data_IF_825829771997
#
_entry.id   IF_825829771997
#
_cell.length_a   1.000
_cell.length_b   1.000
_cell.length_c   1.000
_cell.angle_alpha   90.00
_cell.angle_beta   90.00
_cell.angle_gamma   90.00
#
_symmetry.space_group_name_H-M   'P 1'
#
loop_
_entity.id
_entity.type
_entity.pdbx_description
1 polymer ?
#
# COMPACT_ATOMS: atom_id res chain seq x y z
N UNK A 1 -22.84 10.87 -0.82
CA UNK A 1 -23.92 10.67 -1.09
C UNK A 1 -24.04 9.40 0.26
N UNK A 2 -25.46 9.34 0.20
CA UNK A 2 -25.89 8.49 1.63
C UNK A 2 -26.55 7.08 1.42
N UNK A 3 -26.44 6.45 2.16
CA UNK A 3 -26.23 4.65 2.20
C UNK A 3 -27.84 4.99 1.75
N UNK A 4 -28.93 5.46 1.92
CA UNK A 4 -30.24 5.20 1.21
C UNK A 4 -29.98 5.37 -0.30
N UNK A 5 -29.42 6.44 -0.33
CA UNK A 5 -29.15 6.89 -1.99
C UNK A 5 -28.58 5.66 -2.95
N UNK A 6 -27.11 5.25 -2.21
CA UNK A 6 -26.81 3.89 -3.15
C UNK A 6 -28.00 2.62 -2.97
N UNK A 7 -29.11 2.28 -2.10
CA UNK A 7 -30.09 1.09 -2.10
C UNK A 7 -30.68 1.91 -2.65
N UNK A 8 -31.06 2.63 -2.97
CA UNK A 8 -32.23 3.58 -4.23
C UNK A 8 -31.46 3.17 -5.05
N UNK A 9 -30.55 3.89 -6.05
CA UNK A 9 -29.68 3.36 -7.07
C UNK A 9 -29.41 1.93 -7.31
N UNK A 10 -29.27 0.91 -6.90
CA UNK A 10 -29.19 -0.17 -7.24
C UNK A 10 -30.85 -1.57 -7.13
N UNK A 11 -31.50 -0.63 -6.22
CA UNK A 11 -33.08 -1.01 -6.39
C UNK A 11 -33.48 -0.55 -8.03
N UNK A 12 -33.23 0.80 -7.77
CA UNK A 12 -33.80 1.59 -9.78
C UNK A 12 -33.00 0.47 -10.32
N UNK A 13 -31.67 -0.30 -10.82
CA UNK A 13 -31.38 -0.97 -11.72
C UNK A 13 -31.57 -2.33 -11.85
N UNK A 14 -32.73 -2.77 -10.54
CA UNK A 14 -33.49 -3.68 -10.79
C UNK A 14 -32.69 -5.01 -10.26
N UNK A 15 -31.80 -4.48 -9.24
CA UNK A 15 -30.46 -5.33 -9.07
C UNK A 15 -29.44 -5.81 -10.20
N UNK A 16 -29.62 -5.30 -11.23
CA UNK A 16 -28.95 -5.87 -12.32
C UNK A 16 -27.41 -5.27 -12.74
N UNK A 17 -26.54 -5.63 -12.72
CA UNK A 17 -25.35 -5.42 -12.33
C UNK A 17 -24.32 -5.41 -13.90
N UNK A 18 -23.11 -5.09 -13.97
CA UNK A 18 -22.20 -5.80 -14.98
C UNK A 18 -21.32 -6.82 -14.23
N UNK A 19 -21.11 -5.94 -13.26
CA UNK A 19 -19.87 -6.81 -12.63
C UNK A 19 -20.67 -6.77 -10.91
N UNK A 20 -20.71 -7.47 -10.12
CA UNK A 20 -20.64 -7.90 -8.71
C UNK A 20 -19.36 -8.22 -8.17
N UNK A 21 -19.15 -7.77 -7.37
CA UNK A 21 -17.62 -7.75 -6.42
C UNK A 21 -18.69 -8.18 -5.51
N UNK A 22 -17.83 -8.95 -4.10
CA UNK A 22 -17.94 -9.64 -3.36
C UNK A 22 -17.16 -9.50 -2.35
N UNK A 23 -17.03 -8.82 -1.55
CA UNK A 23 -16.09 -8.38 -0.31
C UNK A 23 -15.48 -7.05 -0.12
N UNK A 24 -15.99 -6.12 0.38
CA UNK A 24 -15.14 -4.87 0.73
C UNK A 24 -13.43 -4.62 1.11
N UNK A 25 -12.56 -5.75 0.92
CA UNK A 25 -11.10 -5.47 1.00
C UNK A 25 -10.73 -4.47 -0.28
N UNK A 26 -9.16 -4.52 0.03
CA UNK A 26 -8.20 -3.74 -0.80
C UNK A 26 -8.66 -4.31 -2.36
N UNK A 27 -8.28 -5.21 -2.60
CA UNK A 27 -8.56 -5.84 -3.79
C UNK A 27 -10.22 -5.87 -4.43
N UNK A 28 -11.19 -5.97 -3.81
CA UNK A 28 -12.69 -6.26 -4.04
C UNK A 28 -12.87 -4.56 -3.94
N UNK A 29 -12.43 -3.59 -3.40
CA UNK A 29 -12.51 -1.97 -3.47
C UNK A 29 -11.51 -1.75 -4.54
N UNK A 30 -10.45 -2.17 -5.09
CA UNK A 30 -9.56 -1.60 -6.47
C UNK A 30 -10.71 -2.22 -7.59
N UNK A 31 -10.84 -3.19 -7.58
CA UNK A 31 -11.48 -4.16 -8.72
C UNK A 31 -13.07 -2.93 -9.08
N UNK A 32 -13.62 -2.40 -8.17
CA UNK A 32 -14.62 -2.05 -8.11
C UNK A 32 -14.47 -0.43 -8.92
N UNK A 33 -13.20 0.14 -8.20
CA UNK A 33 -12.83 1.71 -8.64
C UNK A 33 -12.38 1.17 -10.09
N UNK A 34 -11.84 0.32 -10.81
CA UNK A 34 -11.51 0.46 -11.88
C UNK A 34 -12.43 0.06 -13.30
N UNK A 35 -13.62 -0.63 -13.01
CA UNK A 35 -14.80 -1.06 -13.10
C UNK A 35 -15.57 -0.30 -13.46
N UNK A 36 -15.93 0.69 -12.20
CA UNK A 36 -16.56 2.06 -12.21
C UNK A 36 -16.11 2.91 -13.18
N UNK A 37 -14.81 3.12 -13.12
CA UNK A 37 -14.14 4.31 -13.63
C UNK A 37 -14.11 3.45 -15.38
N UNK A 38 -14.40 2.50 -16.04
CA UNK A 38 -14.55 2.28 -17.46
C UNK A 38 -16.01 2.16 -17.99
N UNK A 39 -16.91 2.88 -16.44
CA UNK A 39 -18.21 3.53 -16.55
C UNK A 39 -19.22 1.81 -16.82
N UNK A 40 -18.35 0.53 -16.26
CA UNK A 40 -19.73 -0.49 -15.66
C UNK A 40 -20.57 -0.05 -14.63
N UNK A 41 -21.79 -0.88 -14.61
CA UNK A 41 -22.43 -1.02 -13.54
C UNK A 41 -22.04 -2.34 -12.89
N UNK A 42 -21.65 -1.29 -11.30
CA UNK A 42 -20.68 -2.19 -10.74
C UNK A 42 -21.27 -2.08 -9.43
N UNK A 43 -21.47 -3.25 -8.78
CA UNK A 43 -22.01 -3.55 -7.08
C UNK A 43 -21.21 -3.99 -6.76
N UNK A 44 -21.07 -3.24 -5.32
CA UNK A 44 -19.65 -3.84 -4.04
C UNK A 44 -20.65 -4.57 -2.80
N UNK A 45 -20.36 -5.65 -2.40
CA UNK A 45 -21.44 -5.82 -1.61
C UNK A 45 -20.35 -6.28 -0.16
N UNK A 46 -20.01 -5.83 0.76
CA UNK A 46 -18.90 -6.12 2.31
C UNK A 46 -20.05 -6.51 3.19
N UNK A 47 -19.89 -8.39 4.05
CA UNK A 47 -20.55 -8.65 5.10
C UNK A 47 -20.33 -7.66 6.05
N UNK A 48 -19.29 -7.04 6.67
CA UNK A 48 -18.75 -6.59 7.39
C UNK A 48 -18.98 -4.90 7.02
N UNK A 49 -17.69 -4.14 7.71
CA UNK A 49 -17.39 -2.91 7.54
C UNK A 49 -16.00 -3.09 6.52
N UNK A 50 -16.21 -2.04 5.86
CA UNK A 50 -14.68 -1.92 4.49
C UNK A 50 -13.60 -2.33 5.35
N UNK A 51 -12.74 -3.11 4.72
CA UNK A 51 -11.37 -3.48 5.26
C UNK A 51 -11.49 -4.30 6.25
N UNK A 52 -12.63 -4.63 6.92
CA UNK A 52 -12.36 -5.20 8.61
C UNK A 52 -11.39 -6.59 8.41
N UNK A 53 -10.92 -6.98 7.54
CA UNK A 53 -10.20 -8.03 6.75
C UNK A 53 -8.98 -7.82 7.06
N UNK A 54 -7.72 -8.45 6.52
CA UNK A 54 -6.38 -8.54 6.14
C UNK A 54 -6.09 -7.05 5.68
N UNK A 55 -7.14 -6.10 4.77
CA UNK A 55 -6.95 -5.24 4.53
C UNK A 55 -6.52 -3.83 5.70
N UNK A 56 -6.82 -3.85 6.84
CA UNK A 56 -7.01 -2.94 8.04
C UNK A 56 -5.67 -3.49 8.89
N UNK A 57 -5.09 -4.30 8.87
CA UNK A 57 -4.44 -5.52 9.90
C UNK A 57 -3.01 -5.45 9.45
N UNK A 58 -3.11 -4.95 8.04
CA UNK A 58 -1.17 -4.39 7.44
C UNK A 58 -0.45 -3.96 8.33
N UNK A 59 1.00 -3.58 7.77
CA UNK A 59 2.49 -2.98 8.64
C UNK A 59 1.90 -1.52 8.28
N UNK A 60 0.50 -0.81 7.75
CA UNK A 60 0.71 0.55 7.07
C UNK A 60 1.73 1.05 6.32
N UNK A 61 2.34 -0.09 5.56
CA UNK A 61 3.76 0.05 4.66
C UNK A 61 3.33 -0.33 3.35
N UNK A 62 3.21 0.50 2.56
CA UNK A 62 3.78 -0.04 1.08
C UNK A 62 4.99 0.74 0.47
N UNK A 63 5.37 -1.08 0.38
CA UNK A 63 6.97 -1.32 0.03
C UNK A 63 7.07 -1.99 -1.03
N UNK A 64 8.29 -1.68 -1.39
CA UNK A 64 9.00 -2.53 -2.89
C UNK A 64 9.41 -3.46 -2.57
N UNK A 65 9.04 -4.19 -1.29
CA UNK A 65 10.04 -5.60 -1.03
C UNK A 65 11.46 -6.11 -1.21
N UNK A 66 11.95 -5.01 -0.25
CA UNK A 66 13.47 -5.35 -0.03
C UNK A 66 13.77 -6.73 0.09
N UNK A 67 13.25 -7.30 0.93
CA UNK A 67 13.55 -8.94 1.52
C UNK A 67 13.58 -9.41 0.00
N UNK A 68 12.72 -9.44 -0.61
CA UNK A 68 12.72 -10.07 -2.13
C UNK A 68 13.63 -10.11 -3.11
N UNK A 69 14.30 -8.80 -3.15
CA UNK A 69 16.02 -8.78 -3.50
C UNK A 69 16.66 -9.12 -3.15
N UNK A 70 16.71 -9.50 -1.91
CA UNK A 70 17.86 -10.49 -1.56
C UNK A 70 18.03 -12.12 -1.84
N UNK A 71 16.26 -12.79 -2.03
CA UNK A 71 15.94 -13.90 -2.38
C UNK A 71 16.13 -14.24 -4.12
N UNK A 72 16.26 -12.76 -4.76
CA UNK A 72 16.51 -12.96 -6.06
C UNK A 72 15.62 -12.77 -6.96
N UNK A 73 14.32 -12.64 -6.41
CA UNK A 73 12.79 -12.04 -6.92
C UNK A 73 12.98 -10.84 -7.78
N UNK A 74 13.69 -10.59 -8.68
CA UNK A 74 14.11 -8.82 -9.05
C UNK A 74 12.26 -8.77 -9.68
N UNK A 75 12.00 -9.51 -10.87
CA UNK A 75 10.61 -9.02 -11.10
C UNK A 75 9.80 -8.36 -10.24
N UNK A 76 9.17 -9.28 -9.13
CA UNK A 76 8.42 -8.73 -7.81
C UNK A 76 8.50 -7.11 -7.28
N UNK A 77 10.34 -7.90 -7.20
CA UNK A 77 10.33 -5.72 -6.77
C UNK A 77 10.21 -4.54 -7.62
N UNK A 78 10.32 -4.97 -8.75
CA UNK A 78 9.79 -4.06 -9.75
C UNK A 78 8.67 -3.87 -10.20
N UNK A 79 7.93 -4.54 -9.89
CA UNK A 79 6.55 -4.27 -10.19
C UNK A 79 5.98 -3.93 -8.59
N UNK A 80 6.72 -4.27 -7.56
CA UNK A 80 6.06 -4.06 -6.28
C UNK A 80 6.28 -1.89 -6.05
N UNK A 81 7.79 -1.73 -6.43
CA UNK A 81 8.40 -0.57 -6.57
C UNK A 81 7.26 0.28 -7.67
N UNK A 82 6.71 -0.12 -8.80
CA UNK A 82 5.81 0.55 -9.33
C UNK A 82 4.63 0.91 -9.36
N UNK A 83 3.94 0.12 -8.65
CA UNK A 83 2.88 0.48 -7.89
C UNK A 83 2.50 0.86 -6.58
N UNK A 84 4.21 0.84 -5.90
CA UNK A 84 4.44 1.71 -4.82
C UNK A 84 4.39 3.44 -5.24
N UNK A 85 4.85 3.68 -6.52
CA UNK A 85 4.99 4.94 -7.28
C UNK A 85 3.44 4.69 -8.04
N UNK A 86 2.81 4.63 -8.13
CA UNK A 86 1.59 4.63 -8.84
C UNK A 86 0.72 5.01 -7.74
N UNK A 87 0.48 4.22 -6.73
CA UNK A 87 -0.16 4.72 -5.31
C UNK A 87 0.17 6.09 -4.50
N UNK A 88 1.35 6.22 -4.80
CA UNK A 88 1.70 8.00 -4.40
C UNK A 88 0.97 8.44 -5.27
N UNK A 89 1.13 8.38 -6.75
CA UNK A 89 0.93 9.71 -7.44
C UNK A 89 -0.88 9.96 -7.75
N UNK A 90 -1.05 8.41 -7.48
CA UNK A 90 -2.89 8.47 -7.20
C UNK A 90 -3.48 9.19 -6.04
N UNK A 91 -2.93 8.99 -5.18
CA UNK A 91 -3.34 9.16 -3.46
C UNK A 91 -2.14 10.00 -2.88
N UNK A 92 -1.42 10.68 -3.17
CA UNK A 92 -0.72 11.39 -2.42
C UNK A 92 -0.89 12.23 -1.06
N UNK A 93 -2.19 12.10 -1.18
CA UNK A 93 -2.38 13.02 0.73
C UNK A 93 -3.02 11.74 1.46
N UNK A 94 -2.81 10.49 0.70
CA UNK A 94 -2.26 9.13 1.91
C UNK A 94 -1.02 8.25 2.11
N UNK A 95 -0.22 8.43 0.74
CA UNK A 95 1.18 7.73 1.12
C UNK A 95 2.18 8.80 1.28
N UNK A 96 2.20 8.47 2.68
CA UNK A 96 3.61 9.48 2.89
C UNK A 96 5.27 9.11 2.82
N UNK A 97 6.18 9.24 2.19
CA UNK A 97 7.19 9.12 2.37
C UNK A 97 7.86 8.87 3.61
N UNK A 98 8.48 8.06 3.95
CA UNK A 98 9.22 7.59 5.36
C UNK A 98 10.42 6.60 5.56
N UNK A 99 11.51 6.88 5.79
CA UNK A 99 12.98 6.36 6.37
C UNK A 99 13.22 5.63 7.12
N UNK A 100 13.50 4.59 6.58
CA UNK A 100 13.92 3.20 7.28
C UNK A 100 15.23 3.34 7.54
N UNK A 101 15.81 3.02 8.48
CA UNK A 101 17.13 2.81 9.04
C UNK A 101 17.54 1.09 9.33
N UNK A 102 18.44 0.64 9.31
CA UNK A 102 19.12 -0.60 9.26
C UNK A 102 20.22 -0.61 9.80
N UNK A 103 20.23 -0.90 11.48
CA UNK A 103 21.60 -0.97 11.52
C UNK A 103 22.41 -2.38 11.69
N UNK A 104 23.71 -1.98 11.39
CA UNK A 104 24.39 -2.76 11.07
C UNK A 104 25.63 -2.90 12.23
N UNK A 105 25.87 -4.38 12.55
CA UNK A 105 26.54 -4.66 13.86
C UNK A 105 27.94 -5.70 13.34
N UNK A 106 27.87 -6.37 11.93
CA UNK A 106 28.79 -6.98 11.24
C UNK A 106 29.37 -5.70 10.55
N UNK A 107 30.51 -6.46 9.87
CA UNK A 107 31.34 -5.64 9.28
C UNK A 107 31.32 -5.48 8.00
N UNK A 108 30.82 -6.90 7.50
CA UNK A 108 30.13 -6.59 6.14
C UNK A 108 29.00 -6.27 5.69
N UNK A 109 27.91 -5.85 6.78
CA UNK A 109 26.58 -6.42 7.17
C UNK A 109 26.10 -4.42 6.36
N UNK A 110 27.40 -3.94 6.46
CA UNK A 110 27.17 -2.24 5.76
C UNK A 110 27.53 -2.00 4.18
N UNK A 111 28.26 -2.81 3.39
CA UNK A 111 28.25 -2.92 1.78
C UNK A 111 27.63 -3.50 1.42
N UNK A 112 27.24 -4.64 2.70
CA UNK A 112 26.04 -4.92 1.44
C UNK A 112 24.08 -4.51 1.08
N UNK A 113 24.43 -4.05 2.70
CA UNK A 113 22.88 -3.01 2.38
C UNK A 113 22.87 -2.15 1.34
N UNK A 114 24.48 -1.41 1.70
CA UNK A 114 24.19 -0.17 0.51
C UNK A 114 24.64 -0.62 -0.85
N UNK A 115 25.10 -1.71 -1.43
CA UNK A 115 24.72 -2.14 -2.96
C UNK A 115 23.64 -3.03 -2.70
N UNK A 116 22.71 -3.65 -1.84
CA UNK A 116 21.45 -3.97 -2.42
C UNK A 116 20.06 -2.55 -2.63
N UNK A 117 20.49 -1.80 -1.38
CA UNK A 117 19.12 -0.64 -1.07
C UNK A 117 20.03 -0.13 -2.54
N UNK A 118 20.87 0.39 -3.82
CA UNK A 118 21.27 0.98 -4.29
C UNK A 118 20.63 0.68 -5.24
N UNK A 119 20.61 -0.98 -5.43
CA UNK A 119 20.17 -1.51 -7.10
C UNK A 119 18.49 -1.35 -6.49
N UNK A 120 18.51 -1.17 -5.69
CA UNK A 120 16.71 -1.30 -5.32
C UNK A 120 16.20 0.18 -5.39
N UNK A 121 16.89 1.34 -5.13
CA UNK A 121 17.11 2.75 -5.24
C UNK A 121 16.85 2.77 -6.95
N UNK A 122 17.62 2.20 -8.02
CA UNK A 122 17.58 1.89 -9.31
C UNK A 122 16.83 1.59 -10.20
N UNK A 123 16.45 0.40 -9.19
CA UNK A 123 15.10 -0.44 -10.06
C UNK A 123 13.85 0.55 -9.52
N UNK A 124 13.60 1.26 -8.38
CA UNK A 124 12.74 2.16 -8.52
C UNK A 124 12.58 3.53 -9.63
N UNK A 125 13.84 3.58 -10.13
CA UNK A 125 14.02 4.86 -10.81
C UNK A 125 13.37 6.35 -10.92
N UNK A 126 12.34 6.99 -11.66
CA UNK A 126 11.97 8.23 -11.33
C UNK A 126 10.93 7.88 -10.24
N UNK A 127 10.39 6.54 -9.85
CA UNK A 127 9.65 6.06 -8.83
C UNK A 127 10.10 6.22 -7.14
N UNK A 128 11.49 6.53 -7.31
CA UNK A 128 11.79 6.67 -5.79
C UNK A 128 11.43 7.28 -5.04
N UNK A 129 11.59 7.15 -3.70
CA UNK A 129 10.92 8.40 -2.61
C UNK A 129 12.67 8.72 -1.80
N UNK A 130 13.58 8.50 -2.15
CA UNK A 130 14.63 9.26 -2.02
C UNK A 130 15.81 7.91 -2.48
N UNK A 131 17.24 8.38 -2.08
CA UNK A 131 18.59 7.75 -2.18
C UNK A 131 18.76 6.94 -0.80
N UNK A 132 19.07 5.79 -0.79
CA UNK A 132 19.23 4.86 0.11
C UNK A 132 20.87 5.76 0.61
N UNK A 133 21.45 5.71 1.59
CA UNK A 133 22.76 6.43 1.91
C UNK A 133 22.93 5.27 3.53
N UNK A 134 24.63 5.11 3.59
CA UNK A 134 25.02 4.83 4.31
C UNK A 134 25.41 6.32 5.81
N UNK A 135 25.12 5.29 7.13
CA UNK A 135 25.47 6.44 7.93
C UNK A 135 26.06 5.95 9.07
N UNK A 136 27.08 6.96 9.85
CA UNK A 136 27.70 6.91 10.87
C UNK A 136 26.85 6.14 11.80
N UNK A 137 27.67 5.70 13.09
CA UNK A 137 27.15 5.08 14.21
C UNK A 137 26.27 6.24 14.79
N UNK A 138 26.93 7.34 15.37
CA UNK A 138 26.58 8.39 16.27
C UNK A 138 25.32 8.89 15.28
N UNK A 139 24.95 8.96 14.05
CA UNK A 139 23.54 9.45 13.26
C UNK A 139 22.71 8.16 13.64
N UNK A 140 23.47 6.89 13.66
CA UNK A 140 22.18 6.02 13.35
C UNK A 140 21.69 6.38 15.15
N UNK A 141 22.56 6.16 16.44
CA UNK A 141 22.05 6.87 17.85
C UNK A 141 21.13 7.71 17.69
N UNK A 142 21.83 8.96 17.14
CA UNK A 142 20.69 9.82 16.87
C UNK A 142 19.18 10.06 16.68
N UNK A 143 19.19 9.51 15.64
CA UNK A 143 17.87 8.94 15.13
C UNK A 143 16.76 8.12 15.93
N UNK A 144 17.89 6.90 16.58
CA UNK A 144 16.96 5.74 17.13
C UNK A 144 17.54 5.43 18.37
N UNK A 145 17.44 6.32 19.74
CA UNK A 145 18.39 5.90 20.27
C UNK A 145 18.34 4.36 20.89
N UNK A 146 16.86 3.99 20.97
CA UNK A 146 16.59 2.68 21.17
C UNK A 146 17.32 1.68 20.82
N UNK A 147 18.71 1.53 20.07
CA UNK A 147 19.08 1.00 19.21
C UNK A 147 20.34 0.02 20.38
N UNK A 148 20.31 -1.15 20.40
CA UNK A 148 21.69 -1.85 20.84
C UNK A 148 22.66 -1.48 20.37
N UNK A 149 23.40 -0.19 21.72
CA UNK A 149 25.32 0.56 21.21
C UNK A 149 26.02 -0.36 20.93
N UNK A 150 26.17 -2.10 21.55
CA UNK A 150 26.99 -2.58 21.77
C UNK A 150 27.01 -3.37 20.63
N UNK A 151 28.16 -3.36 19.92
CA UNK A 151 28.81 -4.16 18.17
C UNK A 151 28.38 -2.86 17.05
N UNK A 152 27.67 -1.88 17.49
CA UNK A 152 26.16 -1.28 16.45
C UNK A 152 27.62 -0.36 15.46
N UNK A 153 27.82 -0.53 14.15
CA UNK A 153 28.88 -0.22 13.66
C UNK A 153 28.53 1.45 12.68
N UNK A 154 27.31 1.24 12.43
CA UNK A 154 26.90 2.35 11.51
C UNK A 154 24.96 1.88 11.26
N UNK A 155 24.88 2.46 10.09
CA UNK A 155 23.57 1.39 9.63
C UNK A 155 23.39 2.11 8.24
N UNK A 156 22.58 1.84 7.21
CA UNK A 156 21.61 2.31 6.10
C UNK A 156 20.53 2.97 6.03
N UNK A 157 20.29 4.34 5.73
CA UNK A 157 18.98 4.49 5.53
C UNK A 157 18.33 4.63 4.19
N UNK A 158 16.97 3.91 3.99
CA UNK A 158 16.66 3.66 2.60
C UNK A 158 15.21 4.64 3.23
N UNK A 159 14.08 4.63 2.05
CA UNK A 159 13.00 5.11 1.77
C UNK A 159 12.45 4.12 1.05
N UNK A 160 10.74 4.09 1.97
CA UNK A 160 9.83 3.31 1.27
C UNK A 160 8.04 4.17 1.68
N UNK A 161 7.36 3.89 1.47
CA UNK A 161 6.28 4.41 1.58
C UNK A 161 5.44 3.90 2.95
N UNK A 162 4.60 4.42 3.61
CA UNK A 162 3.74 4.81 4.33
C UNK A 162 2.30 5.25 4.20
N UNK A 163 1.19 4.22 4.67
CA UNK A 163 -0.12 4.43 4.47
C UNK A 163 -0.71 4.59 5.48
N UNK A 164 -2.13 4.64 5.58
CA UNK A 164 -3.68 4.10 6.46
C UNK A 164 -4.00 3.14 5.14
N UNK A 165 -4.08 2.03 5.90
CA UNK A 165 -4.93 1.04 4.58
C UNK A 165 -6.51 1.02 4.49
N UNK A 166 -6.71 1.18 6.01
CA UNK A 166 -8.41 1.28 6.40
C UNK A 166 -9.19 3.10 5.72
N UNK A 167 -7.63 4.04 5.90
CA UNK A 167 -8.07 5.29 4.84
C UNK A 167 -8.50 5.29 3.43
N UNK A 168 -7.39 4.04 2.92
CA UNK A 168 -6.99 3.93 1.55
C UNK A 168 -8.84 3.05 0.91
N UNK A 169 -8.82 2.34 1.92
CA UNK A 169 -10.02 1.43 1.58
C UNK A 169 -11.21 2.48 1.41
N UNK A 170 -11.38 3.23 2.74
CA UNK A 170 -12.66 4.09 2.29
C UNK A 170 -12.37 5.04 1.27
N UNK A 171 -11.66 5.38 1.44
CA UNK A 171 -10.85 6.28 -0.06
C UNK A 171 -11.19 5.78 -1.74
N UNK A 172 -10.77 4.08 -1.40
CA UNK A 172 -11.10 3.23 -2.98
C UNK A 172 -13.11 3.44 -2.71
N UNK A 173 -13.58 2.90 -1.73
CA UNK A 173 -15.01 2.81 -1.70
C UNK A 173 -16.16 4.29 -2.35
N UNK A 174 -15.70 5.42 -1.48
CA UNK A 174 -16.12 6.58 -2.32
C UNK A 174 -15.47 7.02 -3.34
N UNK A 175 -14.16 6.34 -3.87
CA UNK A 175 -14.17 7.00 -5.28
C UNK A 175 -15.32 5.85 -6.59
N UNK A 176 -15.19 5.01 -5.73
CA UNK A 176 -15.96 3.91 -6.95
C UNK A 176 -17.60 4.40 -7.33
N UNK A 177 -18.19 4.51 -5.75
CA UNK A 177 -19.43 5.88 -5.25
C UNK A 177 -19.14 6.65 -6.64
N UNK A 178 -18.81 7.70 -6.72
CA UNK A 178 -18.36 9.09 -7.24
C UNK A 178 -18.20 8.68 -9.05
N UNK A 179 -17.78 7.35 -8.84
CA UNK A 179 -17.45 6.91 -10.07
C UNK A 179 -18.90 6.54 -11.10
N UNK A 180 -20.10 6.67 -9.57
CA UNK A 180 -21.47 5.76 -10.45
C UNK A 180 -21.64 4.71 -9.92
N UNK A 181 -20.72 3.84 -9.13
CA UNK A 181 -20.70 2.31 -8.65
C UNK A 181 -21.74 2.34 -7.49
N UNK A 182 -21.87 1.60 -7.03
CA UNK A 182 -22.39 0.78 -5.74
C UNK A 182 -21.85 -0.23 -4.48
N UNK A 183 -21.68 0.58 -3.43
CA UNK A 183 -20.66 0.02 -2.72
C UNK A 183 -21.26 0.24 -1.43
N UNK A 184 -21.91 -1.18 -0.46
CA UNK A 184 -22.57 -1.52 0.43
C UNK A 184 -21.95 -2.20 1.41
N UNK A 185 -21.33 -1.77 2.59
CA UNK A 185 -21.25 -2.63 3.74
C UNK A 185 -22.43 -3.16 4.33
N UNK A 186 -22.09 -3.88 5.35
CA UNK A 186 -22.76 -4.25 5.87
C UNK A 186 -24.31 -5.57 5.44
N UNK A 187 -24.18 -5.89 4.47
CA UNK A 187 -24.69 -6.79 3.67
C UNK A 187 -23.81 -8.27 3.35
N UNK A 188 -24.39 -9.09 3.77
CA UNK A 188 -24.00 -10.39 3.33
C UNK A 188 -24.77 -10.95 2.35
N UNK A 189 -24.21 -11.67 1.41
CA UNK A 189 -24.02 -12.31 0.37
C UNK A 189 -24.03 -13.91 0.57
N UNK A 190 -25.34 -14.35 0.88
CA UNK A 190 -25.75 -15.86 0.88
C UNK A 190 -25.54 -16.93 -0.32
N UNK A 191 -25.17 -17.84 -0.31
CA UNK A 191 -24.95 -18.55 -1.68
C UNK A 191 -25.50 -20.51 -1.28
#
# INVERSE_FOLDING_TARGET
MKRSDLLERMLNWKCECDILVIGGGATGLGAAVDAASRGYRVILLEQHDFAKGTSCRSTKLVHGGVRYLAQGDVSMVVEALHERGRMRLNAPHLVKDMRFIIGNYRWWEKPFYAIGLTCYDLLAGRKALGRSLPMLKRSVLKEIPSLKHEGLRGGVVYHDGQFDDSRMAITLALTAIDKGGVCLNYIKVDC
#
